data_IF_757868518455
#
_entry.id   IF_757868518455
#
_cell.length_a   1.000
_cell.length_b   1.000
_cell.length_c   1.000
_cell.angle_alpha   90.00
_cell.angle_beta   90.00
_cell.angle_gamma   90.00
#
_symmetry.space_group_name_H-M   'P 1'
#
loop_
_entity.id
_entity.type
_entity.pdbx_description
1 polymer ?
#
# COMPACT_ATOMS: atom_id res chain seq x y z
N UNK A 1 10.85 17.15 10.03
CA UNK A 1 9.36 16.83 10.13
C UNK A 1 8.09 18.31 9.73
N UNK A 2 7.45 18.52 8.84
CA UNK A 2 6.62 19.18 8.52
C UNK A 2 6.11 19.51 10.07
N UNK A 3 5.44 20.94 9.52
CA UNK A 3 5.34 21.92 10.79
C UNK A 3 3.37 21.92 10.42
N UNK A 4 2.58 21.73 11.56
CA UNK A 4 0.87 21.40 11.51
C UNK A 4 0.51 22.58 9.82
N UNK A 5 1.20 24.07 9.74
CA UNK A 5 0.79 24.38 8.74
C UNK A 5 1.38 24.42 7.60
N UNK A 6 2.37 23.10 7.91
CA UNK A 6 2.78 22.62 5.77
C UNK A 6 1.88 21.67 5.97
N UNK A 7 1.43 20.41 6.76
CA UNK A 7 0.72 19.66 6.70
C UNK A 7 -0.73 20.23 6.17
N UNK A 8 -1.25 21.47 6.81
CA UNK A 8 -2.56 22.20 6.41
C UNK A 8 -2.50 22.54 4.74
N UNK A 9 -1.23 22.82 4.28
CA UNK A 9 -1.26 23.51 3.08
C UNK A 9 -0.95 22.40 2.23
N UNK A 10 -0.22 21.42 2.37
CA UNK A 10 -0.03 20.27 1.30
C UNK A 10 -1.45 19.66 1.45
N UNK A 11 -2.63 19.58 1.99
CA UNK A 11 -3.81 18.71 2.23
C UNK A 11 -5.33 20.30 1.53
N UNK A 12 -4.44 21.32 1.67
CA UNK A 12 -5.66 22.35 1.68
C UNK A 12 -6.17 22.24 -0.34
N UNK A 13 -7.10 22.47 -0.76
CA UNK A 13 -7.58 23.25 -2.38
C UNK A 13 -7.37 24.57 -2.11
N UNK A 14 -6.50 24.96 -3.13
CA UNK A 14 -6.50 26.65 -2.98
C UNK A 14 -7.28 27.22 -3.55
N UNK A 15 -8.69 26.55 -4.48
CA UNK A 15 -9.78 26.83 -4.44
C UNK A 15 -11.09 26.93 -4.00
N UNK A 16 -10.97 25.99 -2.51
CA UNK A 16 -11.35 25.79 -2.04
C UNK A 16 -11.52 25.77 -0.40
N UNK A 17 -11.34 27.08 -0.01
CA UNK A 17 -10.67 26.65 1.51
C UNK A 17 -11.82 26.23 2.41
N UNK A 18 -11.57 25.25 3.37
CA UNK A 18 -12.33 24.24 4.17
C UNK A 18 -12.85 23.06 3.40
N UNK A 19 -11.94 22.45 2.04
CA UNK A 19 -11.76 20.92 1.54
C UNK A 19 -10.29 20.83 1.87
N UNK A 20 -10.16 19.35 2.00
CA UNK A 20 -8.90 19.29 2.43
C UNK A 20 -9.02 17.62 1.48
N UNK A 21 -7.67 17.65 0.84
CA UNK A 21 -7.50 15.80 0.04
C UNK A 21 -6.19 15.70 1.53
N UNK A 22 -6.68 14.13 1.46
CA UNK A 22 -5.80 13.78 2.56
C UNK A 22 -5.48 12.34 1.56
N UNK A 23 -4.16 12.58 1.09
CA UNK A 23 -3.50 11.96 0.83
C UNK A 23 -3.35 11.10 -0.47
N UNK A 24 -4.49 11.45 -2.09
CA UNK A 24 -4.35 10.91 -3.24
C UNK A 24 -3.32 11.20 -3.79
N UNK A 25 -2.23 11.90 -3.69
CA UNK A 25 -1.58 12.49 -4.42
C UNK A 25 0.17 11.57 -4.07
N UNK A 26 0.05 11.27 -3.09
CA UNK A 26 1.33 11.00 -2.38
C UNK A 26 2.09 9.48 -2.47
N UNK A 27 3.02 9.40 -2.75
CA UNK A 27 3.97 8.68 -3.26
C UNK A 27 4.26 7.26 -1.96
N UNK A 28 4.15 7.16 -1.46
CA UNK A 28 4.08 6.57 -0.05
C UNK A 28 2.64 6.12 0.48
N UNK A 29 1.93 4.88 -0.01
CA UNK A 29 0.63 4.32 -0.25
C UNK A 29 0.38 3.52 0.92
N UNK A 30 1.20 3.29 1.76
CA UNK A 30 1.26 1.93 2.64
C UNK A 30 -0.13 2.18 3.44
N UNK A 31 -0.63 1.23 3.80
CA UNK A 31 -2.45 1.09 5.42
C UNK A 31 -0.96 2.11 6.42
N UNK A 32 -0.41 1.72 6.85
CA UNK A 32 0.62 2.64 8.00
C UNK A 32 0.45 4.01 7.86
N UNK A 33 0.94 4.92 6.25
CA UNK A 33 1.92 6.07 6.17
C UNK A 33 0.02 6.55 5.89
N UNK A 34 -0.91 5.94 5.45
CA UNK A 34 -2.62 6.57 5.31
C UNK A 34 -2.85 6.67 6.61
N UNK A 35 -3.08 6.04 8.04
CA UNK A 35 -3.47 6.71 8.80
C UNK A 35 -2.39 8.14 9.70
N UNK A 36 -0.88 7.55 9.39
CA UNK A 36 -0.18 8.33 10.10
C UNK A 36 -0.49 9.90 9.78
N UNK A 37 -0.97 10.18 7.88
CA UNK A 37 -1.45 11.34 7.78
C UNK A 37 -2.94 11.73 8.30
N UNK A 38 -3.43 10.79 8.34
CA UNK A 38 -4.67 11.19 8.87
C UNK A 38 -4.58 11.86 10.32
N UNK A 39 -3.81 11.24 10.99
CA UNK A 39 -3.70 11.78 12.52
C UNK A 39 -3.03 13.09 12.35
N UNK A 40 -1.89 13.16 11.67
CA UNK A 40 -1.17 14.65 11.33
C UNK A 40 -2.29 15.87 10.93
N UNK A 41 -3.20 15.49 9.93
CA UNK A 41 -4.48 16.60 9.75
C UNK A 41 -5.36 16.81 10.59
N UNK A 42 -5.58 15.70 11.38
CA UNK A 42 -6.28 15.79 12.27
C UNK A 42 -5.64 17.00 13.62
N UNK A 43 -4.73 16.44 14.01
CA UNK A 43 -3.82 17.41 15.10
C UNK A 43 -3.73 18.49 14.64
N UNK A 44 -2.90 19.16 13.23
CA UNK A 44 -2.70 20.41 11.91
C UNK A 44 -4.30 21.18 12.11
N UNK A 45 -5.24 20.78 11.69
CA UNK A 45 -6.47 21.39 12.03
C UNK A 45 -6.92 22.09 13.29
N UNK A 46 -7.03 21.00 13.86
CA UNK A 46 -7.20 21.55 15.73
C UNK A 46 -6.03 22.27 16.28
N UNK A 47 -4.67 22.43 16.19
CA UNK A 47 -3.68 23.07 16.80
C UNK A 47 -3.95 24.54 15.89
N UNK A 48 -4.04 24.91 14.31
CA UNK A 48 -4.17 25.87 14.28
C UNK A 48 -5.76 26.55 14.21
N UNK A 49 -6.66 25.93 14.56
CA UNK A 49 -7.74 26.26 15.20
C UNK A 49 -8.87 26.92 13.50
N UNK A 50 -8.82 25.43 13.01
CA UNK A 50 -8.96 25.65 11.54
C UNK A 50 -10.42 25.01 11.52
N UNK A 51 -11.23 24.53 12.91
CA UNK A 51 -12.15 24.06 13.11
C UNK A 51 -13.20 25.00 13.53
N UNK A 52 -14.07 25.38 12.52
CA UNK A 52 -15.36 26.56 13.80
C UNK A 52 -15.67 25.31 14.79
N UNK A 53 -16.26 26.68 15.64
CA UNK A 53 -17.18 25.94 17.12
C UNK A 53 -18.48 25.35 16.55
N UNK A 54 -18.88 23.91 17.26
CA UNK A 54 -19.74 22.60 16.57
C UNK A 54 -19.84 22.58 15.29
N UNK A 55 -18.38 22.39 14.69
CA UNK A 55 -18.23 22.43 12.81
C UNK A 55 -18.84 21.06 12.83
N UNK A 56 -19.39 20.89 11.55
CA UNK A 56 -19.86 19.73 11.03
C UNK A 56 -18.79 19.39 9.85
N UNK A 57 -18.11 18.15 9.96
CA UNK A 57 -16.94 18.01 9.17
C UNK A 57 -17.95 16.59 8.04
N UNK A 58 -17.38 16.63 7.24
CA UNK A 58 -17.53 15.70 6.34
C UNK A 58 -16.11 15.00 5.89
N UNK A 59 -16.27 13.56 6.10
CA UNK A 59 -15.14 12.54 5.69
C UNK A 59 -15.77 11.83 4.74
N UNK A 60 -15.05 11.31 3.76
CA UNK A 60 -15.44 11.19 2.40
C UNK A 60 -14.69 10.01 1.83
N UNK A 61 -14.80 8.71 2.26
CA UNK A 61 -13.78 7.51 1.79
C UNK A 61 -13.57 6.86 3.21
N UNK A 62 -14.14 5.46 3.71
CA UNK A 62 -14.14 4.50 4.84
C UNK A 62 -13.17 3.58 4.55
N UNK A 63 -11.66 4.21 3.73
CA UNK A 63 -10.67 3.51 3.83
C UNK A 63 -9.64 3.85 5.16
N UNK A 64 -8.31 3.35 5.50
CA UNK A 64 -7.75 3.51 6.56
C UNK A 64 -7.73 5.37 6.64
N UNK A 65 -7.18 5.82 6.02
CA UNK A 65 -7.07 7.16 6.48
C UNK A 65 -8.33 7.84 6.74
N UNK A 66 -9.28 7.60 6.23
CA UNK A 66 -10.90 8.36 6.29
C UNK A 66 -11.16 7.81 7.96
N UNK A 67 -10.83 6.75 8.39
CA UNK A 67 -11.76 5.81 9.99
C UNK A 67 -10.60 6.53 10.43
N UNK A 68 -9.62 6.58 10.07
CA UNK A 68 -8.31 7.44 11.20
C UNK A 68 -8.68 9.02 11.12
N UNK A 69 -8.97 9.81 10.80
CA UNK A 69 -9.50 11.10 10.47
C UNK A 69 -10.60 11.06 11.33
N UNK A 70 -11.78 10.94 10.50
CA UNK A 70 -13.08 10.83 11.35
C UNK A 70 -12.92 10.34 13.20
N UNK A 71 -11.72 9.27 14.08
CA UNK A 71 -12.08 9.07 15.08
C UNK A 71 -11.19 10.08 15.67
N UNK A 72 -10.28 10.28 15.12
CA UNK A 72 -9.09 11.49 15.76
C UNK A 72 -9.80 12.82 15.69
N UNK A 73 -10.78 13.44 14.65
CA UNK A 73 -11.63 14.40 14.91
C UNK A 73 -12.69 14.53 15.90
N UNK A 74 -13.50 13.24 15.55
CA UNK A 74 -14.45 13.12 16.72
C UNK A 74 -13.79 12.77 18.02
N UNK A 75 -12.69 12.53 18.66
CA UNK A 75 -12.50 11.87 19.83
C UNK A 75 -12.21 13.47 20.24
N UNK A 76 -11.52 14.40 19.66
CA UNK A 76 -10.86 15.47 20.08
C UNK A 76 -11.72 16.59 20.59
N UNK A 77 -13.12 16.14 20.07
CA UNK A 77 -14.40 17.19 20.60
C UNK A 77 -14.39 18.28 20.01
N UNK A 78 -16.14 18.66 20.12
CA UNK A 78 -16.26 20.43 19.55
C UNK A 78 -16.55 20.26 18.31
N UNK A 79 -16.55 19.09 17.55
CA UNK A 79 -17.02 18.51 15.77
C UNK A 79 -17.87 17.43 15.73
N UNK A 80 -18.98 18.09 15.10
CA UNK A 80 -20.03 16.41 14.21
C UNK A 80 -19.13 15.99 13.46
N UNK A 81 -19.32 14.76 13.37
CA UNK A 81 -18.26 14.00 12.02
C UNK A 81 -19.46 13.48 11.55
N UNK A 82 -19.32 13.10 10.19
CA UNK A 82 -19.62 12.35 8.92
C UNK A 82 -19.11 11.89 8.21
N UNK A 83 -18.91 10.17 8.20
CA UNK A 83 -17.81 9.04 7.36
C UNK A 83 -18.78 8.96 6.57
N UNK A 84 -18.43 8.99 5.40
CA UNK A 84 -19.51 8.43 4.02
C UNK A 84 -18.73 7.15 3.58
N UNK A 85 -18.85 6.37 3.17
CA UNK A 85 -18.67 4.88 2.32
C UNK A 85 -19.24 4.55 1.47
N UNK A 86 -19.20 4.80 0.03
CA UNK A 86 -20.37 3.88 -1.13
C UNK A 86 -20.08 2.48 -0.93
N UNK A 87 -19.22 1.58 -0.42
CA UNK A 87 -19.30 0.14 -0.19
C UNK A 87 -20.27 0.00 1.15
N UNK A 88 -20.61 -1.35 0.80
CA UNK A 88 -21.42 -2.16 2.58
C UNK A 88 -20.89 -2.30 3.64
N UNK A 89 -19.81 -1.81 3.40
CA UNK A 89 -18.84 -2.17 4.63
C UNK A 89 -17.43 -1.22 4.71
N UNK A 90 -16.96 -1.04 5.87
CA UNK A 90 -15.55 0.08 5.97
C UNK A 90 -14.68 -1.14 5.85
N UNK A 91 -13.27 -0.60 5.38
CA UNK A 91 -12.29 -0.59 4.82
C UNK A 91 -12.14 -2.00 3.77
N UNK A 92 -13.44 -1.73 2.66
CA UNK A 92 -13.47 -2.75 1.58
C UNK A 92 -11.91 -3.07 0.65
N UNK A 93 -11.41 -3.24 0.80
CA UNK A 93 -9.86 -3.51 0.05
C UNK A 93 -9.21 -4.58 0.78
N UNK A 94 -9.14 -4.51 2.44
CA UNK A 94 -9.03 -5.20 3.14
C UNK A 94 -9.65 -6.44 3.51
N UNK A 95 -10.88 -6.54 3.14
CA UNK A 95 -11.78 -7.80 3.55
C UNK A 95 -11.41 -8.86 2.93
N UNK A 96 -11.02 -9.71 2.06
CA UNK A 96 -10.98 -10.26 1.32
C UNK A 96 -9.40 -11.16 1.01
N UNK A 97 -8.51 -10.62 1.08
CA UNK A 97 -7.05 -11.19 1.46
C UNK A 97 -6.42 -11.90 2.91
N UNK A 98 -6.34 -13.19 2.64
CA UNK A 98 -5.74 -13.74 3.86
C UNK A 98 -4.19 -13.88 3.58
N UNK A 99 -3.56 -13.62 2.50
CA UNK A 99 -2.56 -13.54 2.04
C UNK A 99 -1.54 -12.18 1.79
N UNK A 100 -1.64 -11.21 1.98
CA UNK A 100 -1.51 -10.08 1.91
C UNK A 100 -1.18 -9.75 3.12
N UNK A 101 0.24 -9.82 3.50
CA UNK A 101 0.49 -9.36 5.08
C UNK A 101 0.77 -7.68 4.81
N UNK A 102 0.02 -7.03 5.91
CA UNK A 102 0.53 -5.60 6.23
C UNK A 102 1.77 -5.96 7.56
N UNK A 103 2.85 -4.64 7.30
CA UNK A 103 3.23 -4.14 8.27
C UNK A 103 3.90 -3.03 8.31
N UNK A 104 4.01 -2.27 9.50
CA UNK A 104 3.68 -0.86 9.75
C UNK A 104 5.01 0.12 9.09
N UNK A 105 6.00 -1.16 9.62
CA UNK A 105 7.59 -0.78 9.41
C UNK A 105 8.28 -1.43 8.56
N UNK A 106 7.50 -2.21 7.33
CA UNK A 106 9.02 -2.72 7.06
C UNK A 106 9.85 -2.21 6.23
N UNK A 107 8.97 -0.84 5.53
CA UNK A 107 9.28 -0.58 4.50
C UNK A 107 10.52 0.69 4.87
N UNK A 108 10.50 1.08 6.17
CA UNK A 108 11.70 1.32 6.87
C UNK A 108 13.24 0.70 6.80
N UNK A 109 13.18 -0.97 6.67
CA UNK A 109 14.25 -1.10 6.88
C UNK A 109 14.85 -0.38 5.56
N UNK A 110 16.62 -0.45 5.98
CA UNK A 110 17.35 -1.06 7.38
C UNK A 110 17.30 -0.48 8.75
N UNK A 111 16.56 0.65 8.61
CA UNK A 111 16.33 1.01 9.72
C UNK A 111 16.38 0.27 11.29
N UNK A 112 16.86 0.55 12.29
CA UNK A 112 16.24 0.21 13.12
C UNK A 112 15.03 0.46 13.73
N UNK A 113 14.25 -0.52 13.89
CA UNK A 113 13.08 -0.97 14.40
C UNK A 113 12.09 -1.47 13.37
N UNK A 114 12.57 -1.24 11.92
CA UNK A 114 11.91 -1.32 10.94
C UNK A 114 11.23 -3.02 10.85
N UNK A 115 11.39 -3.54 11.84
CA UNK A 115 10.94 -4.94 12.36
C UNK A 115 9.95 -5.03 13.67
N UNK A 116 9.90 -4.04 13.84
CA UNK A 116 8.79 -3.68 14.96
C UNK A 116 7.32 -4.29 14.71
N UNK A 117 6.86 -4.88 15.22
CA UNK A 117 5.45 -5.62 14.67
C UNK A 117 4.44 -5.04 15.21
N UNK A 118 4.18 -3.43 15.86
CA UNK A 118 3.17 -2.76 16.12
C UNK A 118 3.23 -1.28 15.26
N UNK A 119 2.00 -0.90 14.53
CA UNK A 119 2.29 0.76 14.04
C UNK A 119 2.25 1.55 15.26
N UNK A 120 1.70 1.58 16.41
CA UNK A 120 2.25 1.84 17.65
C UNK A 120 1.70 3.55 17.68
N UNK A 121 0.17 3.77 16.79
CA UNK A 121 -0.76 4.58 16.69
C UNK A 121 -1.27 5.13 17.98
N UNK A 122 -1.45 6.23 18.01
CA UNK A 122 -2.69 6.53 19.45
C UNK A 122 -3.97 5.91 19.28
N UNK A 123 -4.18 6.00 18.06
CA UNK A 123 -5.39 5.53 17.93
C UNK A 123 -5.35 4.39 16.56
N UNK A 124 -6.76 4.04 16.68
CA UNK A 124 -6.70 2.90 15.64
C UNK A 124 -5.39 1.59 15.22
N UNK A 125 -5.14 1.68 16.14
CA UNK A 125 -3.36 0.55 16.16
C UNK A 125 -3.90 -0.63 15.97
N UNK A 126 -2.68 -1.74 15.55
CA UNK A 126 -2.61 -2.54 14.90
C UNK A 126 -1.16 -3.19 14.90
N UNK A 127 -1.42 -4.63 15.32
CA UNK A 127 -0.20 -5.37 14.40
C UNK A 127 0.33 -6.22 13.74
N UNK A 128 1.05 -6.05 13.08
CA UNK A 128 1.65 -6.69 11.55
C UNK A 128 0.88 -8.33 11.94
N UNK A 129 0.21 -8.17 10.60
CA UNK A 129 -0.27 -9.33 10.23
C UNK A 129 -0.94 -9.61 8.86
N UNK A 130 -2.11 -10.90 8.87
CA UNK A 130 -2.84 -10.61 7.38
C UNK A 130 -3.80 -9.27 7.05
N UNK A 131 -4.29 -8.97 5.86
CA UNK A 131 -4.64 -7.54 5.68
C UNK A 131 -6.18 -7.95 6.53
N UNK A 132 -7.23 -8.57 6.51
CA UNK A 132 -7.98 -9.33 7.36
C UNK A 132 -7.96 -9.11 8.44
N UNK A 133 -7.08 -9.57 9.46
CA UNK A 133 -6.51 -9.18 10.60
C UNK A 133 -6.35 -7.91 11.37
N UNK A 134 -5.12 -7.08 10.43
CA UNK A 134 -5.49 -5.68 10.72
C UNK A 134 -6.67 -5.23 10.58
N UNK A 135 -7.18 -5.01 9.23
CA UNK A 135 -8.74 -4.48 9.34
C UNK A 135 -9.57 -5.38 10.66
N UNK A 136 -9.79 -6.44 10.96
CA UNK A 136 -10.67 -6.34 11.97
C UNK A 136 -10.21 -5.52 13.49
N UNK A 137 -8.81 -5.74 14.11
CA UNK A 137 -8.25 -4.98 14.78
C UNK A 137 -8.64 -3.44 15.06
N UNK A 138 -8.58 -2.90 13.90
CA UNK A 138 -9.07 -1.66 13.22
C UNK A 138 -10.39 -1.12 13.56
N UNK A 139 -11.28 -2.00 13.15
CA UNK A 139 -12.30 -1.71 13.02
C UNK A 139 -13.07 -2.03 14.22
N UNK A 140 -12.48 -3.15 14.66
CA UNK A 140 -12.42 -3.10 16.47
C UNK A 140 -12.58 -1.50 16.96
N UNK A 141 -11.25 -1.46 17.34
CA UNK A 141 -11.27 0.10 18.31
C UNK A 141 -12.32 0.94 17.49
N UNK A 142 -12.37 1.22 16.30
CA UNK A 142 -13.08 2.24 15.92
C UNK A 142 -14.47 2.34 16.13
N UNK A 143 -14.81 0.92 16.09
CA UNK A 143 -16.58 0.86 16.83
C UNK A 143 -16.53 1.21 18.25
N UNK A 144 -15.26 1.29 18.89
CA UNK A 144 -15.06 1.07 20.08
C UNK A 144 -15.37 3.55 20.62
N UNK A 145 -14.64 3.62 19.70
CA UNK A 145 -14.44 5.05 19.47
C UNK A 145 -15.66 5.47 19.03
N UNK A 146 -16.32 5.12 17.85
CA UNK A 146 -17.66 5.83 17.89
C UNK A 146 -18.80 5.34 18.38
N UNK A 147 -18.53 4.59 19.82
CA UNK A 147 -19.37 4.71 20.85
C UNK A 147 -19.48 5.57 21.82
N UNK A 148 -17.66 5.73 22.12
CA UNK A 148 -17.09 6.84 22.45
C UNK A 148 -17.91 8.18 22.36
N UNK A 149 -17.47 8.53 21.44
CA UNK A 149 -18.01 9.28 20.59
C UNK A 149 -19.45 10.18 20.33
N UNK A 150 -20.43 9.37 20.35
CA UNK A 150 -21.51 8.85 20.96
C UNK A 150 -22.14 10.02 19.60
N UNK A 151 -22.43 10.80 19.42
CA UNK A 151 -23.51 11.58 18.28
C UNK A 151 -22.43 12.23 17.51
N UNK A 152 -21.05 12.89 18.20
CA UNK A 152 -20.22 12.85 17.44
C UNK A 152 -20.01 12.59 16.27
N UNK A 153 -19.95 10.95 15.85
CA UNK A 153 -18.95 10.04 14.83
C UNK A 153 -20.27 9.43 14.58
N UNK A 154 -20.83 9.98 13.39
CA UNK A 154 -22.15 9.08 12.35
C UNK A 154 -21.33 8.40 10.89
N UNK A 155 -21.40 7.39 11.09
CA UNK A 155 -20.97 6.74 9.88
C UNK A 155 -22.52 6.13 8.89
N UNK A 156 -22.03 6.45 7.37
CA UNK A 156 -22.93 6.54 6.16
C UNK A 156 -22.36 5.42 5.10
N UNK A 157 -22.38 3.98 5.78
CA UNK A 157 -22.01 2.97 4.26
C UNK A 157 -23.12 3.07 3.16
N UNK A 158 -22.65 2.51 2.09
CA UNK A 158 -23.87 2.69 1.02
C UNK A 158 -23.81 4.00 0.11
N UNK A 159 -23.31 5.38 0.70
CA UNK A 159 -23.58 6.56 0.36
C UNK A 159 -22.52 6.56 -0.63
N UNK A 160 -23.00 6.63 -2.00
CA UNK A 160 -21.90 7.47 -2.83
C UNK A 160 -21.80 9.24 -3.15
N UNK A 161 -20.86 9.61 -2.79
CA UNK A 161 -20.76 11.16 -2.84
C UNK A 161 -20.50 11.22 -4.94
N UNK A 162 -21.82 12.13 -4.93
CA UNK A 162 -21.55 12.80 -6.90
C UNK A 162 -21.40 14.12 -6.79
N UNK A 163 -21.30 15.45 -5.50
CA UNK A 163 -20.75 16.30 -5.87
C UNK A 163 -20.49 16.83 -4.71
N UNK A 164 -19.63 18.16 -4.70
CA UNK A 164 -19.74 19.10 -3.84
C UNK A 164 -19.54 20.61 -3.80
N UNK A 165 -20.19 20.90 -3.58
CA UNK A 165 -20.41 22.55 -4.10
C UNK A 165 -20.53 23.49 -2.90
N UNK A 166 -19.62 24.44 -3.35
CA UNK A 166 -19.06 25.38 -2.28
C UNK A 166 -20.72 26.44 -2.26
N UNK A 167 -20.98 26.94 -0.80
CA UNK A 167 -22.50 27.78 -0.63
C UNK A 167 -22.69 28.47 0.57
N UNK A 168 -22.28 29.90 0.46
CA UNK A 168 -22.12 30.82 1.38
C UNK A 168 -20.97 30.35 2.64
N UNK A 169 -20.01 29.87 2.03
CA UNK A 169 -19.26 29.71 3.13
C UNK A 169 -18.92 28.07 4.08
N UNK A 170 -19.69 26.94 3.34
CA UNK A 170 -20.13 26.45 3.51
C UNK A 170 -20.28 24.93 2.02
N UNK A 171 -20.19 23.53 2.24
CA UNK A 171 -20.23 23.14 1.54
C UNK A 171 -21.52 22.21 1.20
N UNK A 172 -22.66 22.64 0.18
CA UNK A 172 -23.38 20.68 -0.11
C UNK A 172 -22.53 19.59 -0.64
N UNK A 173 -22.46 18.42 0.50
CA UNK A 173 -22.59 16.99 -0.23
C UNK A 173 -23.46 16.75 -0.55
N UNK A 174 -23.75 16.16 -1.79
CA UNK A 174 -24.54 15.64 -2.63
C UNK A 174 -24.32 14.01 -2.75
N UNK A 175 -25.44 12.85 -2.30
CA UNK A 175 -24.89 11.69 -2.30
C UNK A 175 -26.25 10.83 -3.06
N UNK A 176 -25.64 9.93 -3.36
CA UNK A 176 -26.65 8.72 -3.71
C UNK A 176 -26.46 8.09 -2.85
N UNK A 177 -27.70 7.48 -1.82
CA UNK A 177 -28.16 6.66 -1.48
C UNK A 177 -28.94 4.81 -2.06
N UNK A 178 -28.82 3.70 -0.82
CA UNK A 178 -29.61 2.99 -1.02
C UNK A 178 -30.70 2.88 0.01
N UNK A 179 -31.87 3.54 -0.58
CA UNK A 179 -33.04 3.52 0.69
C UNK A 179 -33.77 2.11 1.05
N UNK A 180 -35.04 2.07 2.13
CA UNK A 180 -35.49 1.33 2.40
C UNK A 180 -36.30 0.70 1.25
N UNK A 181 -35.95 -0.81 0.65
CA UNK A 181 -36.63 -1.37 -0.40
C UNK A 181 -35.74 -0.87 -1.85
N UNK A 182 -34.55 -0.74 -1.35
CA UNK A 182 -33.56 -1.11 -2.53
C UNK A 182 -33.52 0.14 -3.76
N UNK A 183 -34.37 0.83 -3.78
CA UNK A 183 -34.21 2.34 -4.44
C UNK A 183 -33.15 2.80 -4.60
N UNK A 184 -32.39 3.46 -5.56
CA UNK A 184 -31.39 4.61 -5.02
C UNK A 184 -32.14 6.07 -4.75
N UNK A 185 -31.90 7.01 -4.00
CA UNK A 185 -32.44 7.80 -3.32
C UNK A 185 -31.07 9.25 -3.37
N UNK A 186 -31.23 10.17 -3.95
CA UNK A 186 -30.59 11.43 -4.45
C UNK A 186 -31.09 12.40 -2.76
N UNK A 187 -29.70 12.62 -1.85
CA UNK A 187 -29.85 13.69 -0.95
C UNK A 187 -28.58 14.60 -0.87
N UNK A 188 -28.70 15.36 -0.04
CA UNK A 188 -27.26 16.27 -0.03
C UNK A 188 -27.48 17.03 1.39
N UNK A 189 -26.31 17.20 1.78
CA UNK A 189 -26.60 17.91 3.60
C UNK A 189 -24.87 18.87 2.92
N UNK A 190 -25.44 19.27 4.23
CA UNK A 190 -24.45 20.69 4.27
C UNK A 190 -23.17 20.40 5.90
N UNK A 191 -22.42 20.96 5.01
CA UNK A 191 -20.86 20.55 6.04
C UNK A 191 -19.85 22.20 6.10
N UNK A 192 -19.12 22.72 6.96
CA UNK A 192 -18.46 23.17 7.18
C UNK A 192 -17.13 22.67 6.69
N UNK A 193 -16.79 21.74 6.89
CA UNK A 193 -15.43 21.44 6.41
C UNK A 193 -15.68 19.87 5.38
N UNK A 194 -14.87 19.64 4.38
CA UNK A 194 -14.91 18.35 3.87
C UNK A 194 -13.17 18.00 3.36
N UNK A 195 -13.64 16.93 3.84
CA UNK A 195 -12.27 16.23 3.84
C UNK A 195 -12.16 14.64 2.83
N UNK A 196 -11.05 14.95 1.41
CA UNK A 196 -11.59 13.91 1.13
C UNK A 196 -10.75 12.71 1.40
N UNK A 197 -10.95 11.34 1.49
CA UNK A 197 -10.32 10.20 1.95
C UNK A 197 -10.68 9.11 1.26
N UNK A 198 -10.41 9.17 -0.28
CA UNK A 198 -10.83 8.81 -1.15
C UNK A 198 -9.92 7.57 -1.53
N UNK A 199 -9.08 7.65 -0.86
CA UNK A 199 -7.39 6.87 -1.41
C UNK A 199 -6.70 6.86 -2.93
N UNK A 200 -6.58 5.64 -3.55
CA UNK A 200 -6.00 5.98 -4.64
C UNK A 200 -6.62 4.93 -5.61
N UNK A 201 -7.66 4.62 -5.71
CA UNK A 201 -8.72 3.74 -6.22
C UNK A 201 -8.33 2.01 -6.74
N UNK A 202 -8.63 1.37 -7.09
CA UNK A 202 -8.30 -0.34 -7.63
C UNK A 202 -7.27 -0.15 -8.43
N UNK A 203 -6.32 -1.12 -9.24
CA UNK A 203 -5.95 -0.80 -10.19
C UNK A 203 -6.86 -1.17 -11.31
N UNK A 204 -6.07 -0.83 -12.73
CA UNK A 204 -7.03 -0.85 -13.78
C UNK A 204 -7.39 -2.66 -13.82
N UNK A 205 -8.48 -3.40 -13.79
CA UNK A 205 -8.58 -4.72 -14.33
C UNK A 205 -8.09 -5.47 -15.72
N UNK A 206 -8.39 -4.24 -16.67
CA UNK A 206 -8.09 -4.71 -18.00
C UNK A 206 -6.49 -3.94 -18.48
N UNK A 207 -6.18 -4.09 -17.59
CA UNK A 207 -4.77 -3.12 -18.00
C UNK A 207 -3.93 -4.05 -19.34
N UNK A 208 -3.94 -5.68 -19.31
CA UNK A 208 -3.59 -6.18 -20.83
C UNK A 208 -4.96 -6.01 -21.46
N UNK A 209 -5.43 -5.89 -22.32
CA UNK A 209 -6.32 -6.59 -23.65
C UNK A 209 -6.74 -7.73 -23.48
N UNK A 210 -7.65 -7.84 -23.54
CA UNK A 210 -8.80 -9.04 -23.24
C UNK A 210 -7.80 -10.14 -21.99
N UNK A 211 -7.97 -9.50 -21.09
CA UNK A 211 -6.92 -10.27 -19.74
C UNK A 211 -7.60 -9.66 -18.39
N UNK A 212 -8.44 -10.18 -17.78
CA UNK A 212 -8.72 -9.69 -16.58
C UNK A 212 -7.77 -10.01 -15.78
N UNK A 213 -7.06 -8.91 -14.72
CA UNK A 213 -6.23 -8.89 -14.03
C UNK A 213 -6.36 -8.19 -12.46
N UNK A 214 -6.79 -10.13 -11.73
CA UNK A 214 -7.19 -9.36 -10.30
C UNK A 214 -6.73 -8.71 -9.42
N UNK A 215 -7.00 -7.64 -9.01
CA UNK A 215 -6.38 -6.74 -8.11
C UNK A 215 -5.10 -7.29 -6.91
N UNK A 216 -4.51 -6.41 -6.59
CA UNK A 216 -3.57 -6.69 -5.68
C UNK A 216 -4.34 -7.15 -4.63
N UNK A 217 -5.81 -6.29 -3.91
CA UNK A 217 -5.83 -7.00 -2.67
C UNK A 217 -6.67 -8.33 -2.79
N UNK A 218 -6.60 -8.71 -3.89
CA UNK A 218 -6.94 -10.13 -4.03
C UNK A 218 -5.91 -11.07 -3.96
N UNK A 219 -6.44 -12.66 -3.18
CA UNK A 219 -5.43 -13.56 -3.35
C UNK A 219 -5.74 -14.56 -4.69
N UNK A 220 -5.16 -13.35 -5.78
CA UNK A 220 -5.19 -14.33 -6.97
C UNK A 220 -4.00 -13.97 -7.79
N UNK A 221 -2.90 -13.58 -7.42
CA UNK A 221 -1.52 -13.58 -7.73
C UNK A 221 -0.04 -14.51 -7.56
N UNK A 222 -0.82 -15.68 -6.22
CA UNK A 222 -0.13 -16.65 -6.02
C UNK A 222 -0.46 -18.11 -6.89
N UNK A 223 0.25 -18.65 -7.90
CA UNK A 223 -0.26 -19.49 -8.84
C UNK A 223 -0.20 -20.84 -8.20
N UNK A 224 -1.39 -20.82 -7.20
CA UNK A 224 -1.59 -22.30 -6.64
C UNK A 224 -1.77 -23.11 -7.39
N UNK A 225 -2.58 -22.99 -8.67
CA UNK A 225 -3.71 -24.00 -9.76
C UNK A 225 -2.70 -24.40 -10.31
N UNK A 226 -1.41 -23.46 -11.34
CA UNK A 226 -0.46 -23.56 -12.43
C UNK A 226 0.44 -24.36 -12.08
N UNK A 227 0.85 -24.49 -10.34
CA UNK A 227 1.73 -25.83 -9.84
C UNK A 227 1.12 -26.47 -9.72
N UNK A 228 0.23 -27.17 -9.59
CA UNK A 228 -0.39 -28.69 -9.10
C UNK A 228 -0.90 -29.66 -10.40
N UNK A 229 0.50 -30.53 -10.32
CA UNK A 229 0.72 -31.29 -11.70
C UNK A 229 1.28 -30.70 -12.70
N UNK A 230 1.99 -29.94 -12.55
CA UNK A 230 2.85 -29.29 -13.49
C UNK A 230 4.04 -29.43 -12.73
N UNK A 231 5.19 -30.33 -13.67
CA UNK A 231 6.85 -30.69 -13.10
C UNK A 231 7.37 -29.10 -13.66
N UNK A 232 7.29 -28.58 -14.57
CA UNK A 232 7.81 -27.37 -14.73
C UNK A 232 7.23 -26.29 -15.14
N UNK A 233 6.69 -25.62 -14.36
CA UNK A 233 5.80 -24.14 -14.46
C UNK A 233 6.64 -23.43 -14.78
N UNK A 234 5.96 -22.26 -15.72
CA UNK A 234 6.78 -20.98 -16.61
C UNK A 234 5.45 -19.59 -15.92
N UNK A 235 6.68 -19.26 -15.47
CA UNK A 235 5.85 -17.72 -15.04
C UNK A 235 6.25 -16.41 -15.85
N UNK A 236 5.41 -15.50 -15.91
CA UNK A 236 5.93 -14.18 -16.28
C UNK A 236 5.34 -13.15 -15.29
N UNK A 237 6.23 -12.36 -14.96
CA UNK A 237 5.94 -11.68 -13.67
C UNK A 237 6.51 -10.49 -14.46
N UNK A 238 5.34 -9.43 -14.70
CA UNK A 238 5.56 -7.93 -15.16
C UNK A 238 5.49 -6.68 -14.68
N UNK A 239 6.70 -5.70 -13.86
CA UNK A 239 6.33 -4.95 -12.93
C UNK A 239 7.04 -4.99 -11.84
N UNK A 240 7.58 -3.84 -11.51
CA UNK A 240 8.78 -3.72 -10.43
C UNK A 240 8.41 -3.36 -8.99
N UNK A 241 6.95 -3.03 -9.22
CA UNK A 241 6.50 -2.65 -7.97
C UNK A 241 5.96 -4.01 -6.65
N UNK A 242 6.01 -3.21 -5.57
CA UNK A 242 5.41 -4.53 -4.11
C UNK A 242 4.76 -5.81 -4.92
N UNK A 243 3.68 -5.58 -5.62
CA UNK A 243 2.96 -6.66 -5.78
C UNK A 243 3.51 -7.58 -6.74
N UNK A 244 4.31 -6.87 -7.71
CA UNK A 244 5.34 -7.53 -8.42
C UNK A 244 6.11 -8.85 -8.02
N UNK A 245 7.31 -7.98 -6.94
CA UNK A 245 7.67 -8.76 -6.37
C UNK A 245 7.45 -9.71 -5.87
N UNK A 246 6.16 -9.38 -4.89
CA UNK A 246 5.25 -10.18 -4.40
C UNK A 246 4.91 -11.60 -4.96
N UNK A 247 4.73 -11.44 -6.30
CA UNK A 247 4.46 -12.50 -6.87
C UNK A 247 5.04 -13.27 -7.56
N UNK A 248 6.63 -12.68 -7.76
CA UNK A 248 7.99 -13.22 -8.49
C UNK A 248 8.46 -14.00 -7.16
N UNK A 249 8.25 -13.85 -5.99
CA UNK A 249 8.89 -14.67 -4.90
C UNK A 249 7.97 -15.95 -4.87
N UNK A 250 6.72 -15.25 -4.61
CA UNK A 250 5.63 -16.12 -4.35
C UNK A 250 5.41 -17.28 -5.54
N UNK A 251 6.39 -17.33 -6.94
CA UNK A 251 5.82 -17.93 -8.08
C UNK A 251 7.39 -18.73 -7.29
N UNK A 252 8.76 -18.15 -7.55
CA UNK A 252 9.59 -19.25 -7.01
C UNK A 252 9.41 -19.85 -5.44
N UNK A 253 8.85 -19.52 -4.61
CA UNK A 253 8.94 -20.06 -3.60
C UNK A 253 8.46 -21.34 -2.99
N UNK A 254 8.80 -22.35 -2.88
CA UNK A 254 7.92 -24.08 -2.59
C UNK A 254 7.43 -23.88 -1.40
N UNK A 255 7.03 -22.85 -0.36
CA UNK A 255 6.15 -22.39 0.26
C UNK A 255 6.13 -21.08 0.87
N UNK A 256 5.26 -20.55 -0.12
CA UNK A 256 5.50 -18.97 0.42
C UNK A 256 4.87 -18.47 1.26
N UNK A 257 5.79 -17.84 2.57
CA UNK A 257 5.50 -17.22 3.40
C UNK A 257 5.89 -16.20 3.72
N UNK A 258 5.18 -14.54 3.61
CA UNK A 258 5.63 -13.39 3.37
C UNK A 258 6.76 -13.49 4.67
N UNK A 259 6.23 -13.07 5.34
CA UNK A 259 6.15 -13.11 7.17
C UNK A 259 7.86 -14.13 7.33
N UNK A 260 8.14 -14.87 6.80
CA UNK A 260 8.64 -15.78 7.10
C UNK A 260 10.05 -15.16 6.54
N UNK A 261 10.31 -15.08 5.32
CA UNK A 261 11.25 -14.43 4.10
C UNK A 261 11.35 -12.88 4.97
N UNK A 262 10.98 -11.97 5.10
CA UNK A 262 11.15 -10.63 5.39
C UNK A 262 11.33 -11.28 7.18
N UNK A 263 11.16 -11.91 8.35
CA UNK A 263 11.70 -11.81 9.21
C UNK A 263 12.84 -12.64 9.06
N UNK A 264 13.43 -13.87 8.16
CA UNK A 264 14.35 -14.86 8.07
C UNK A 264 15.53 -13.66 7.50
N UNK A 265 15.70 -12.51 6.98
CA UNK A 265 16.10 -11.45 6.30
C UNK A 265 16.37 -10.14 7.20
N UNK A 266 15.33 -9.96 8.34
CA UNK A 266 15.46 -8.86 8.82
C UNK A 266 16.33 -8.85 10.22
N UNK A 267 16.08 -10.33 10.52
CA UNK A 267 16.24 -10.77 12.04
C UNK A 267 17.73 -11.42 11.92
N UNK A 268 18.62 -11.63 10.43
CA UNK A 268 19.12 -12.43 10.35
C UNK A 268 20.71 -11.91 11.37
N UNK A 269 21.64 -12.73 11.91
CA UNK A 269 22.78 -12.65 12.69
C UNK A 269 23.65 -11.86 11.21
N UNK A 270 24.24 -10.79 11.95
CA UNK A 270 25.41 -9.99 10.89
C UNK A 270 24.30 -9.42 10.11
N UNK A 271 23.22 -8.89 9.25
CA UNK A 271 22.44 -8.79 8.48
C UNK A 271 22.30 -7.12 8.99
N UNK A 272 22.81 -6.48 10.17
CA UNK A 272 23.18 -4.87 10.29
C UNK A 272 23.95 -4.30 9.52
N UNK A 273 24.94 -5.27 9.35
CA UNK A 273 26.29 -4.71 8.80
C UNK A 273 25.91 -4.19 6.94
N UNK A 274 24.76 -4.54 6.42
CA UNK A 274 24.00 -4.17 5.40
C UNK A 274 23.64 -2.70 5.58
N UNK A 275 23.23 -2.57 6.27
CA UNK A 275 22.42 -1.01 6.99
C UNK A 275 23.37 0.64 6.11
N UNK A 276 24.54 0.37 6.27
CA UNK A 276 25.27 1.82 5.89
C UNK A 276 25.52 1.34 4.54
N UNK A 277 25.95 0.73 3.27
CA UNK A 277 25.99 0.37 2.42
C UNK A 277 24.65 0.32 1.46
N UNK A 278 23.52 -0.16 2.23
CA UNK A 278 21.68 0.46 1.29
C UNK A 278 21.57 1.51 1.46
N UNK A 279 21.57 1.98 2.68
CA UNK A 279 21.38 3.72 2.67
C UNK A 279 22.05 4.55 1.64
N UNK A 280 23.48 4.04 1.37
CA UNK A 280 24.28 4.86 0.76
C UNK A 280 23.54 4.48 -0.99
N UNK A 281 23.13 3.61 -0.92
CA UNK A 281 22.46 3.08 -2.32
C UNK A 281 21.42 3.81 -2.32
N UNK A 282 20.31 4.12 -1.84
CA UNK A 282 19.12 4.85 -1.79
C UNK A 282 19.52 6.20 -1.83
N UNK A 283 20.62 6.88 -1.35
CA UNK A 283 21.09 8.20 -1.34
C UNK A 283 21.42 8.20 -2.49
N UNK A 284 22.32 7.46 -3.24
CA UNK A 284 22.84 7.68 -4.49
C UNK A 284 21.18 7.57 -5.76
N UNK A 285 20.30 6.76 -5.41
CA UNK A 285 19.28 6.82 -6.16
C UNK A 285 17.94 7.92 -6.21
N UNK A 286 18.30 8.54 -4.93
CA UNK A 286 17.71 9.56 -4.71
C UNK A 286 18.46 10.76 -5.60
N UNK A 287 19.84 11.03 -5.54
CA UNK A 287 20.44 12.39 -6.56
C UNK A 287 20.12 11.68 -7.57
N UNK A 288 20.50 10.33 -8.42
CA UNK A 288 20.30 10.23 -9.83
C UNK A 288 18.97 10.44 -10.14
N UNK A 289 17.41 10.28 -9.39
CA UNK A 289 16.31 10.65 -9.64
C UNK A 289 16.02 12.11 -9.90
N UNK A 290 17.00 12.95 -8.90
CA UNK A 290 16.68 14.04 -8.83
C UNK A 290 17.83 15.14 -9.81
N UNK A 291 18.66 14.37 -10.72
CA UNK A 291 19.02 14.75 -11.88
C UNK A 291 18.04 14.15 -13.08
N UNK A 292 17.12 13.59 -12.78
CA UNK A 292 16.15 13.01 -14.26
C UNK A 292 16.70 11.66 -14.72
N UNK A 293 17.82 11.40 -13.80
CA UNK A 293 18.42 9.74 -14.36
C UNK A 293 18.26 8.45 -14.00
N UNK A 294 18.10 7.39 -15.05
CA UNK A 294 18.22 5.98 -14.40
C UNK A 294 19.13 5.54 -13.26
N UNK A 295 18.85 4.71 -12.11
CA UNK A 295 19.62 4.12 -11.48
C UNK A 295 19.52 2.69 -11.09
N UNK A 296 20.58 1.87 -11.54
CA UNK A 296 20.59 0.51 -11.96
C UNK A 296 21.17 -0.54 -10.22
N UNK A 297 20.26 -0.39 -9.56
CA UNK A 297 20.21 -1.25 -8.48
C UNK A 297 20.81 -2.50 -8.09
N UNK A 298 20.47 -3.30 -9.38
CA UNK A 298 20.90 -4.77 -9.42
C UNK A 298 22.43 -4.56 -9.12
N UNK A 299 23.06 -3.62 -10.14
CA UNK A 299 24.30 -3.57 -10.44
C UNK A 299 24.95 -2.88 -9.31
N UNK A 300 24.48 -1.66 -8.04
CA UNK A 300 24.30 -1.29 -7.31
C UNK A 300 24.82 -2.65 -6.17
N UNK A 301 23.73 -3.22 -5.70
CA UNK A 301 23.49 -3.99 -4.92
C UNK A 301 24.56 -5.16 -5.17
N UNK A 302 24.70 -5.53 -5.92
CA UNK A 302 26.14 -6.81 -6.21
C UNK A 302 27.36 -6.32 -5.46
N UNK A 303 27.72 -4.88 -6.24
CA UNK A 303 28.82 -4.05 -5.78
C UNK A 303 29.46 -4.00 -4.41
N UNK A 304 27.83 -3.38 -4.12
CA UNK A 304 27.97 -3.06 -2.45
C UNK A 304 28.11 -3.80 -1.46
N UNK A 305 26.72 -4.76 -1.33
CA UNK A 305 26.16 -5.60 -0.77
C UNK A 305 26.71 -7.22 -0.92
N UNK A 306 26.47 -7.90 -2.57
CA UNK A 306 26.67 -8.81 -2.73
C UNK A 306 27.54 -9.83 -1.97
N UNK A 307 29.14 -9.78 -1.83
CA UNK A 307 29.81 -10.45 -0.95
C UNK A 307 29.52 -10.88 0.46
N UNK A 308 28.68 -9.22 1.28
CA UNK A 308 28.21 -10.24 2.52
C UNK A 308 26.61 -10.78 3.14
N UNK A 309 26.28 -10.30 1.58
CA UNK A 309 24.51 -11.04 1.37
C UNK A 309 25.19 -12.86 1.31
N UNK A 310 26.36 -13.10 0.55
CA UNK A 310 26.40 -14.52 0.37
C UNK A 310 27.16 -14.91 1.65
N UNK A 311 27.88 -14.35 2.60
CA UNK A 311 28.64 -14.60 3.52
C UNK A 311 27.73 -15.08 4.56
N UNK A 312 26.25 -14.18 4.88
CA UNK A 312 25.29 -13.84 5.32
C UNK A 312 24.79 -15.19 5.10
N UNK A 313 24.89 -15.95 4.31
CA UNK A 313 24.12 -17.36 3.80
C UNK A 313 22.80 -16.82 3.52
N UNK A 314 22.18 -15.65 3.25
CA UNK A 314 20.77 -15.38 2.73
C UNK A 314 20.34 -15.99 1.28
N UNK A 315 21.65 -16.06 0.16
CA UNK A 315 21.37 -16.76 -0.60
C UNK A 315 21.00 -18.04 -0.40
N UNK A 316 21.93 -18.92 -0.06
CA UNK A 316 21.44 -20.55 0.22
C UNK A 316 20.41 -20.76 0.93
N UNK A 317 19.81 -20.07 2.28
CA UNK A 317 18.55 -19.72 2.58
C UNK A 317 17.45 -20.03 1.70
N UNK A 318 17.51 -18.71 0.57
CA UNK A 318 16.30 -18.62 -0.29
C UNK A 318 16.25 -20.12 -1.12
N UNK A 319 17.81 -20.50 -1.68
CA UNK A 319 17.76 -21.26 -2.75
C UNK A 319 16.89 -22.60 -2.41
N UNK A 320 17.53 -22.91 -0.77
CA UNK A 320 16.54 -24.20 -0.25
C UNK A 320 15.29 -23.61 0.12
N UNK A 321 14.82 -22.81 -0.35
CA UNK A 321 12.80 -22.28 -0.29
C UNK A 321 12.69 -22.54 -1.82
N UNK A 322 13.38 -22.00 -2.69
CA UNK A 322 12.60 -22.08 -4.31
C UNK A 322 12.08 -23.53 -4.49
N UNK A 323 11.68 -23.54 -5.56
CA UNK A 323 10.58 -24.71 -6.23
C UNK A 323 11.60 -25.48 -7.23
N UNK A 324 11.74 -26.06 -7.12
CA UNK A 324 12.85 -27.14 -8.57
C UNK A 324 11.98 -26.81 -9.75
N UNK A 325 12.59 -26.57 -10.69
CA UNK A 325 11.84 -27.04 -12.23
C UNK A 325 10.93 -25.81 -12.38
N UNK A 326 10.85 -24.49 -11.74
CA UNK A 326 10.08 -23.34 -11.91
C UNK A 326 11.05 -22.45 -13.57
N UNK A 327 10.03 -22.07 -14.23
CA UNK A 327 10.88 -21.24 -14.76
C UNK A 327 10.29 -20.05 -14.61
N UNK A 328 11.33 -18.72 -14.92
CA UNK A 328 10.61 -17.40 -13.87
C UNK A 328 11.34 -16.46 -15.09
N UNK A 329 9.98 -15.49 -15.61
CA UNK A 329 10.53 -14.50 -16.78
C UNK A 329 10.09 -13.63 -15.79
N UNK A 330 11.14 -12.41 -15.62
CA UNK A 330 10.71 -11.36 -14.87
C UNK A 330 11.28 -9.70 -16.02
N UNK A 331 10.21 -9.31 -16.18
CA UNK A 331 10.16 -8.03 -16.91
C UNK A 331 10.16 -6.74 -16.11
N UNK A 332 10.92 -5.98 -16.24
CA UNK A 332 11.23 -4.34 -15.58
C UNK A 332 10.70 -3.84 -16.49
N UNK A 333 10.36 -2.37 -16.59
CA UNK A 333 10.00 -1.46 -17.90
C UNK A 333 11.22 -0.53 -18.30
N UNK A 334 12.63 -1.15 -18.31
CA UNK A 334 13.78 -0.52 -18.90
C UNK A 334 14.25 -0.98 -19.86
N UNK A 335 12.93 -1.85 -20.60
CA UNK A 335 13.24 -2.58 -21.47
C UNK A 335 12.57 -2.06 -22.89
N UNK A 336 11.71 -0.56 -22.30
CA UNK A 336 11.47 0.10 -23.71
C UNK A 336 12.35 1.06 -24.50
N UNK A 337 12.87 0.31 -25.51
CA UNK A 337 13.66 0.86 -26.19
C UNK A 337 13.12 0.59 -27.80
N UNK A 338 11.96 1.70 -28.27
CA UNK A 338 11.80 1.65 -30.08
C UNK A 338 11.02 -0.12 -30.21
N UNK A 339 9.93 -0.19 -30.10
CA UNK A 339 8.94 -0.82 -31.23
C UNK A 339 9.28 -0.33 -32.50
N UNK A 340 10.33 -0.06 -33.17
CA UNK A 340 10.34 -0.15 -34.57
C UNK A 340 10.92 -0.84 -35.03
N UNK A 341 10.86 -1.18 -35.94
CA UNK A 341 10.56 -2.57 -36.99
C UNK A 341 11.94 -3.57 -37.15
N UNK A 342 11.32 -4.70 -37.43
CA UNK A 342 12.50 -6.40 -37.53
C UNK A 342 13.51 -5.94 -37.41
N UNK A 343 14.52 -6.91 -35.89
CA UNK A 343 15.43 -8.03 -36.57
C UNK A 343 15.15 -8.71 -35.02
N UNK A 344 16.18 -9.73 -35.16
CA UNK A 344 15.83 -11.13 -34.35
C UNK A 344 15.93 -11.06 -32.80
N UNK A 345 15.40 -11.51 -31.84
CA UNK A 345 16.01 -11.82 -30.64
C UNK A 345 17.23 -12.38 -30.14
N UNK A 346 18.43 -11.41 -29.96
CA UNK A 346 19.86 -12.05 -29.00
C UNK A 346 19.54 -11.53 -27.95
N UNK A 347 19.81 -11.90 -26.82
CA UNK A 347 20.35 -12.54 -25.34
C UNK A 347 19.62 -12.10 -24.07
N UNK A 348 18.97 -12.88 -24.04
CA UNK A 348 18.39 -13.02 -23.02
C UNK A 348 19.69 -13.72 -22.22
N UNK A 349 20.12 -13.77 -20.97
CA UNK A 349 21.39 -14.62 -20.78
C UNK A 349 20.61 -15.49 -19.52
N UNK A 350 20.56 -16.79 -19.51
CA UNK A 350 20.45 -17.70 -19.51
C UNK A 350 21.43 -18.05 -18.36
N UNK A 351 21.33 -17.96 -16.54
CA UNK A 351 22.34 -18.63 -15.83
C UNK A 351 21.79 -20.18 -15.40
N UNK A 352 22.57 -20.91 -16.36
CA UNK A 352 22.87 -22.95 -15.49
C UNK A 352 23.31 -22.75 -14.84
N UNK A 353 23.31 -23.34 -13.69
CA UNK A 353 24.05 -23.70 -12.33
C UNK A 353 24.31 -25.27 -12.81
N UNK A 354 25.83 -25.54 -13.02
CA UNK A 354 26.46 -26.92 -12.80
C UNK A 354 26.27 -28.10 -13.47
N UNK A 355 28.00 -28.54 -14.12
CA UNK A 355 27.99 -29.99 -14.88
C UNK A 355 28.19 -31.01 -13.99
N UNK A 356 28.07 -31.81 -14.97
CA UNK A 356 28.81 -33.36 -14.80
C UNK A 356 28.26 -34.46 -15.13
N UNK A 357 28.59 -35.08 -16.19
CA UNK A 357 29.51 -36.15 -16.54
C UNK A 357 29.49 -37.10 -17.91
N UNK A 358 30.39 -37.13 -18.35
CA UNK A 358 31.10 -37.67 -19.18
C UNK A 358 30.35 -39.00 -19.33
N UNK A 359 30.07 -39.82 -20.88
CA UNK A 359 30.86 -40.81 -21.35
C UNK A 359 29.88 -41.38 -22.94
N UNK A 360 30.81 -41.48 -23.50
CA UNK A 360 30.63 -42.43 -24.89
C UNK A 360 29.41 -43.50 -24.95
N UNK A 361 29.35 -43.30 -26.75
CA UNK A 361 29.49 -44.34 -27.12
C UNK A 361 27.61 -44.45 -27.79
N UNK A 362 27.84 -44.32 -28.64
CA UNK A 362 27.18 -44.91 -30.17
C UNK A 362 25.69 -44.26 -30.52
#
# INVERSE_FOLDING_TARGET
>A
MLNATDTIAGSSINAHPGVYVLGCYDTRITFYSQQVRALELAHALFHEHRLPANARVAVIGGGAAGLTLAAALALQGGVGVQLFEKAHHLLPLQGDSQRRRLDPHIYDWPNPDADHERAELPLLDWRSGSAIDVRRAVLREFSEIQMAAEDRLSVRTRHLITAITPQAGRFIVSFEREADGGAREVASQEFDIVVLAIGFGIENPFALPGTDTPSYWRDAGVPGAEIAGNARPTFLVSGNGDGGLIDLIAAASSTFRHDDIVRGIAQRQGVQALRGPLLAIDAQALAAESMGQGFDFVTAYENAIGVEVENLGLVDQMRGQMRVGVQLFFSNARERTSIDQNIPLKSSRCLPLEEGLRTAGR
#
